data_IF_447133619055
#
_entry.id   IF_447133619055
#
_cell.length_a   1.000
_cell.length_b   1.000
_cell.length_c   1.000
_cell.angle_alpha   90.00
_cell.angle_beta   90.00
_cell.angle_gamma   90.00
#
_symmetry.space_group_name_H-M   'P 1'
#
loop_
_entity.id
_entity.type
_entity.pdbx_description
1 polymer ?
#
# COMPACT_ATOMS: atom_id res chain seq x y z
N UNK A 1 61.43 -47.67 -44.77
CA UNK A 1 62.34 -47.42 -45.17
C UNK A 1 62.71 -45.36 -45.21
N UNK A 2 63.76 -45.76 -44.85
CA UNK A 2 65.02 -45.09 -45.35
C UNK A 2 64.83 -43.27 -45.10
N UNK A 3 65.42 -42.44 -44.97
CA UNK A 3 66.45 -41.85 -44.42
C UNK A 3 66.39 -40.70 -44.29
N UNK A 4 66.53 -39.79 -42.88
CA UNK A 4 67.62 -39.17 -42.18
C UNK A 4 68.59 -38.87 -42.91
N UNK A 5 69.14 -37.42 -42.91
CA UNK A 5 70.19 -36.63 -43.57
C UNK A 5 69.98 -34.83 -43.54
N UNK A 6 70.71 -34.49 -42.57
CA UNK A 6 71.37 -34.59 -42.09
C UNK A 6 72.22 -33.26 -41.71
N UNK A 7 72.51 -32.93 -40.32
CA UNK A 7 74.18 -32.05 -39.99
C UNK A 7 74.00 -30.75 -40.30
N UNK A 8 74.36 -29.83 -39.50
CA UNK A 8 75.44 -29.65 -38.14
C UNK A 8 75.23 -28.48 -37.40
N UNK A 9 75.28 -28.00 -36.11
CA UNK A 9 76.15 -27.74 -35.66
C UNK A 9 77.20 -26.32 -36.00
N UNK A 10 77.35 -25.61 -35.48
CA UNK A 10 78.00 -25.00 -33.76
C UNK A 10 78.40 -23.39 -34.33
N UNK A 11 78.25 -23.08 -32.85
CA UNK A 11 78.91 -22.09 -32.43
C UNK A 11 78.45 -20.42 -32.53
N UNK A 12 77.77 -19.81 -31.76
CA UNK A 12 78.42 -19.69 -29.86
C UNK A 12 79.47 -18.61 -30.08
N UNK A 13 78.67 -17.75 -29.39
CA UNK A 13 79.37 -16.62 -28.71
C UNK A 13 78.81 -15.56 -27.62
N UNK A 14 78.57 -15.27 -26.90
CA UNK A 14 78.43 -14.05 -26.46
C UNK A 14 77.83 -12.83 -26.21
N UNK A 15 76.72 -12.71 -25.34
CA UNK A 15 76.41 -11.52 -25.04
C UNK A 15 76.91 -10.02 -24.58
N UNK A 16 77.13 -9.11 -24.21
CA UNK A 16 76.25 -8.44 -23.35
C UNK A 16 75.49 -7.79 -23.73
N UNK A 17 74.54 -7.54 -22.07
CA UNK A 17 73.65 -6.26 -22.44
C UNK A 17 73.39 -5.19 -22.93
N UNK A 18 72.05 -5.12 -23.05
CA UNK A 18 70.98 -4.08 -22.52
C UNK A 18 69.93 -4.78 -21.35
N UNK A 19 70.33 -4.05 -20.12
CA UNK A 19 69.16 -4.17 -19.20
C UNK A 19 68.22 -3.70 -19.26
N UNK A 20 67.22 -3.97 -19.38
CA UNK A 20 65.93 -4.06 -18.97
C UNK A 20 65.80 -4.31 -17.70
N UNK A 21 65.06 -3.56 -16.84
CA UNK A 21 65.58 -3.63 -15.46
C UNK A 21 64.58 -4.79 -14.56
N UNK A 22 65.02 -5.47 -14.04
CA UNK A 22 64.14 -6.30 -12.95
C UNK A 22 63.01 -5.26 -12.86
N UNK A 23 61.50 -5.90 -13.21
CA UNK A 23 60.82 -5.71 -11.46
C UNK A 23 59.80 -7.10 -11.97
N UNK A 24 60.42 -8.47 -12.06
CA UNK A 24 59.48 -9.40 -11.60
C UNK A 24 59.44 -9.52 -10.07
N UNK A 25 58.89 -9.15 -9.05
CA UNK A 25 58.58 -8.80 -7.74
C UNK A 25 57.14 -9.99 -7.29
N UNK A 26 57.34 -11.11 -6.81
CA UNK A 26 56.58 -11.80 -6.15
C UNK A 26 55.60 -11.25 -4.86
N UNK A 27 54.65 -11.63 -4.74
CA UNK A 27 54.00 -11.38 -3.40
C UNK A 27 52.48 -10.60 -3.45
N UNK A 28 51.48 -10.65 -4.12
CA UNK A 28 50.05 -10.44 -3.61
C UNK A 28 49.10 -11.71 -3.81
N UNK A 29 48.84 -12.24 -2.86
CA UNK A 29 48.03 -12.74 -2.46
C UNK A 29 46.49 -12.21 -2.91
N UNK A 30 45.57 -13.04 -3.75
CA UNK A 30 44.38 -12.15 -3.84
C UNK A 30 43.40 -13.38 -3.63
N UNK A 31 43.24 -13.14 -2.17
CA UNK A 31 42.11 -14.46 -1.18
C UNK A 31 40.81 -14.70 -2.44
N UNK A 32 40.42 -15.22 -2.54
CA UNK A 32 39.21 -15.84 -2.92
C UNK A 32 37.92 -15.14 -1.69
N UNK A 33 37.73 -13.99 -2.10
CA UNK A 33 36.55 -13.63 -0.99
C UNK A 33 35.15 -14.21 -1.14
N UNK A 34 34.80 -15.11 -0.61
CA UNK A 34 33.82 -15.55 -0.88
C UNK A 34 32.58 -14.85 0.13
N UNK A 35 31.60 -14.13 -0.78
CA UNK A 35 30.81 -13.52 0.04
C UNK A 35 29.39 -14.43 0.09
N UNK A 36 30.05 -14.91 1.87
CA UNK A 36 28.78 -15.27 1.81
C UNK A 36 28.86 -14.26 3.25
N UNK A 37 27.61 -13.06 2.39
CA UNK A 37 26.47 -12.11 2.98
C UNK A 37 25.57 -12.37 3.03
N UNK A 38 25.06 -13.47 3.58
CA UNK A 38 23.66 -13.68 3.55
C UNK A 38 23.52 -12.86 5.12
N UNK A 39 23.58 -11.85 4.63
CA UNK A 39 22.24 -10.85 5.67
C UNK A 39 20.94 -10.49 4.91
N UNK A 40 19.91 -11.05 5.08
CA UNK A 40 18.44 -10.43 5.01
C UNK A 40 18.63 -9.42 5.99
N UNK A 41 19.56 -8.23 5.15
CA UNK A 41 18.71 -6.88 6.01
C UNK A 41 17.21 -6.77 4.95
N UNK A 42 16.20 -6.25 5.88
CA UNK A 42 15.08 -6.24 5.13
C UNK A 42 14.93 -5.11 4.70
N UNK A 43 15.07 -5.04 3.36
CA UNK A 43 15.36 -3.56 3.03
C UNK A 43 13.89 -2.64 3.42
N UNK A 44 14.30 -1.63 3.97
CA UNK A 44 13.21 -0.48 4.37
C UNK A 44 12.76 -0.21 3.09
N UNK A 45 12.12 -1.00 2.59
CA UNK A 45 11.03 -0.35 1.55
C UNK A 45 10.82 0.95 2.05
N UNK A 46 11.28 2.06 1.43
CA UNK A 46 10.93 3.35 1.39
C UNK A 46 9.68 3.40 1.76
N UNK A 47 8.91 4.32 2.64
CA UNK A 47 7.77 4.65 2.86
C UNK A 47 7.35 5.47 1.71
N UNK A 48 5.89 4.86 0.69
CA UNK A 48 5.73 5.68 -0.12
C UNK A 48 5.12 6.77 0.22
N UNK A 49 5.74 8.17 0.07
CA UNK A 49 5.33 9.57 -0.45
C UNK A 49 3.83 9.05 -0.40
N UNK A 50 2.87 9.21 0.65
CA UNK A 50 1.15 9.08 0.33
C UNK A 50 1.23 10.20 0.00
N UNK A 51 0.03 10.70 -0.41
CA UNK A 51 -0.31 11.69 -1.38
C UNK A 51 -1.19 12.19 -0.61
N UNK A 52 -1.00 13.58 -0.38
CA UNK A 52 -2.17 14.29 0.40
C UNK A 52 -3.35 14.20 0.04
N UNK A 53 -4.56 13.99 1.09
CA UNK A 53 -6.04 13.87 0.76
C UNK A 53 -6.32 15.34 0.35
N UNK A 54 -7.02 15.32 -0.69
CA UNK A 54 -7.96 16.63 -0.99
C UNK A 54 -9.77 16.19 -0.51
N UNK A 55 -10.28 17.30 0.12
CA UNK A 55 -11.66 16.71 0.30
C UNK A 55 -12.69 16.77 -0.86
N UNK A 56 -13.47 15.92 -1.73
CA UNK A 56 -14.14 16.38 -2.60
C UNK A 56 -13.62 16.71 -4.23
N UNK A 57 -12.27 15.84 -3.83
CA UNK A 57 -11.79 15.43 -5.08
C UNK A 57 -12.36 13.75 -5.09
N UNK A 58 -11.96 13.57 -6.45
CA UNK A 58 -12.10 11.92 -6.32
C UNK A 58 -10.95 11.29 -6.67
N UNK A 59 -10.45 10.61 -5.95
CA UNK A 59 -9.54 9.35 -5.85
C UNK A 59 -9.52 7.77 -6.45
N UNK A 60 -8.60 7.68 -7.41
CA UNK A 60 -8.65 6.08 -8.06
C UNK A 60 -7.99 5.47 -7.15
N UNK A 61 -8.73 4.44 -6.72
CA UNK A 61 -8.20 3.60 -5.65
C UNK A 61 -8.23 2.22 -6.17
N UNK A 62 -8.30 2.08 -7.70
CA UNK A 62 -7.95 0.82 -8.19
C UNK A 62 -9.52 0.08 -8.27
N UNK A 63 -9.98 -0.28 -7.70
CA UNK A 63 -11.63 -1.24 -7.51
C UNK A 63 -12.17 -0.40 -8.05
N UNK A 64 -12.51 0.75 -7.14
CA UNK A 64 -13.53 2.06 -6.87
C UNK A 64 -12.83 3.90 -7.49
N UNK A 65 -13.28 4.47 -7.67
CA UNK A 65 -13.35 5.92 -7.04
C UNK A 65 -14.03 6.51 -6.08
N UNK A 66 -13.34 6.95 -5.48
CA UNK A 66 -14.25 7.45 -4.13
C UNK A 66 -13.96 9.34 -4.10
N UNK A 67 -15.24 9.55 -3.73
CA UNK A 67 -14.92 11.39 -3.17
C UNK A 67 -15.31 11.28 -2.12
N UNK A 68 -14.55 11.80 -1.12
CA UNK A 68 -14.97 11.93 0.31
C UNK A 68 -15.35 13.41 0.10
N UNK A 69 -16.69 13.36 0.87
CA UNK A 69 -17.33 14.66 0.91
C UNK A 69 -17.00 15.62 2.58
N UNK A 70 -17.67 14.46 3.26
CA UNK A 70 -17.34 15.07 5.11
C UNK A 70 -17.81 13.94 5.48
N UNK A 71 -17.24 14.11 7.33
CA UNK A 71 -17.08 13.21 8.16
C UNK A 71 -17.88 14.08 9.49
N UNK A 72 -19.27 13.30 10.29
CA UNK A 72 -19.58 13.27 11.03
C UNK A 72 -20.65 12.66 12.07
N UNK A 73 -20.69 13.11 13.17
CA UNK A 73 -21.24 12.16 14.44
C UNK A 73 -22.21 12.15 13.86
N UNK A 74 -23.17 11.12 14.73
CA UNK A 74 -24.61 10.81 14.10
C UNK A 74 -24.44 9.88 15.20
N UNK A 75 -25.56 10.13 15.92
CA UNK A 75 -26.35 9.79 17.24
C UNK A 75 -26.77 8.65 17.49
N UNK A 76 -28.08 7.96 16.16
CA UNK A 76 -28.34 7.01 16.17
C UNK A 76 -28.50 6.53 14.37
N UNK A 77 -28.10 5.22 14.18
CA UNK A 77 -28.09 4.56 13.13
C UNK A 77 -28.74 3.57 13.27
N UNK A 78 -29.75 3.14 13.10
CA UNK A 78 -30.51 1.83 13.22
C UNK A 78 -29.76 0.29 12.75
N UNK A 79 -29.48 -0.47 13.47
CA UNK A 79 -28.98 -1.52 13.11
C UNK A 79 -27.24 -1.31 12.81
N UNK A 80 -26.55 0.14 13.86
CA UNK A 80 -25.24 0.02 14.22
C UNK A 80 -25.52 0.81 15.38
N UNK A 81 -26.09 1.63 15.72
CA UNK A 81 -25.99 2.66 17.10
C UNK A 81 -27.41 2.71 16.83
N UNK A 82 -28.24 2.01 18.53
CA UNK A 82 -29.32 2.48 18.81
C UNK A 82 -29.42 3.24 19.26
N UNK A 83 -28.47 4.33 19.87
CA UNK A 83 -28.73 5.66 20.49
C UNK A 83 -28.61 5.24 22.07
N UNK A 84 -28.10 4.62 22.08
CA UNK A 84 -27.29 3.96 23.20
C UNK A 84 -25.91 5.04 24.02
N UNK A 85 -25.98 5.55 25.62
CA UNK A 85 -25.01 6.11 25.73
C UNK A 85 -23.34 5.70 25.64
N UNK A 86 -23.52 4.26 25.14
CA UNK A 86 -22.21 3.73 25.05
C UNK A 86 -21.44 3.80 23.89
N UNK A 87 -21.98 4.41 23.12
CA UNK A 87 -21.48 4.25 21.43
C UNK A 87 -22.10 5.23 20.71
N UNK A 88 -21.16 5.68 19.43
CA UNK A 88 -21.78 6.50 19.04
C UNK A 88 -21.32 6.54 17.53
N UNK A 89 -21.83 6.58 16.16
CA UNK A 89 -21.43 6.66 15.26
C UNK A 89 -20.76 7.73 14.36
N UNK A 90 -19.57 7.50 14.03
CA UNK A 90 -18.69 8.25 12.70
C UNK A 90 -19.14 7.99 11.40
N UNK A 91 -19.58 8.99 10.56
CA UNK A 91 -19.90 8.53 9.23
C UNK A 91 -19.35 9.76 8.40
N UNK A 92 -18.76 9.16 7.01
CA UNK A 92 -18.17 9.67 6.12
C UNK A 92 -19.00 9.59 5.39
N UNK A 93 -19.47 10.70 4.45
CA UNK A 93 -20.52 10.78 3.24
C UNK A 93 -19.44 10.69 2.28
N UNK A 94 -19.80 10.17 1.06
CA UNK A 94 -18.49 10.37 -0.08
C UNK A 94 -19.85 9.73 -0.79
N UNK A 95 -19.17 9.81 -2.06
CA UNK A 95 -19.62 9.36 -3.53
C UNK A 95 -18.67 8.56 -4.16
N UNK A 96 -19.14 7.39 -4.42
CA UNK A 96 -18.22 6.05 -5.12
C UNK A 96 -19.04 5.21 -6.15
N UNK A 97 -18.20 4.93 -6.95
CA UNK A 97 -18.41 4.31 -8.58
C UNK A 97 -16.91 2.64 -8.41
N UNK A 98 -17.82 1.92 -8.72
CA UNK A 98 -16.94 1.10 -9.46
C UNK A 98 -16.38 1.23 -10.55
N UNK A 99 -14.53 0.58 -10.74
CA UNK A 99 -14.64 0.69 -11.86
C UNK A 99 -14.04 -0.90 -12.61
N UNK A 100 -14.22 -0.66 -13.69
CA UNK A 100 -14.12 -1.92 -14.87
C UNK A 100 -15.31 -2.49 -14.92
N UNK A 101 -15.74 -3.42 -15.50
CA UNK A 101 -16.98 -4.36 -15.56
C UNK A 101 -17.35 -5.19 -15.09
N UNK A 102 -16.88 -5.80 -13.90
CA UNK A 102 -17.25 -6.96 -12.91
C UNK A 102 -17.40 -6.16 -11.53
N UNK A 103 -19.00 -6.63 -10.99
CA UNK A 103 -19.44 -5.81 -9.55
C UNK A 103 -17.97 -5.96 -8.37
N UNK A 104 -18.27 -5.35 -7.73
CA UNK A 104 -16.94 -5.19 -6.23
C UNK A 104 -17.64 -5.40 -5.32
N UNK A 105 -17.41 -5.87 -4.18
CA UNK A 105 -18.12 -6.27 -2.83
C UNK A 105 -18.06 -4.99 -2.26
N UNK A 106 -19.04 -4.76 -1.09
CA UNK A 106 -19.28 -3.71 -0.34
C UNK A 106 -18.06 -3.86 0.79
N UNK A 107 -17.50 -4.88 1.23
CA UNK A 107 -16.69 -5.54 2.34
C UNK A 107 -15.19 -4.76 1.98
N UNK A 108 -15.28 -5.01 0.16
CA UNK A 108 -13.73 -4.28 -0.13
C UNK A 108 -13.74 -2.78 -0.25
N UNK A 109 -15.43 -2.10 -0.38
CA UNK A 109 -14.96 -0.70 -0.26
C UNK A 109 -14.76 0.01 1.20
N UNK A 110 -15.53 -0.63 2.29
CA UNK A 110 -15.54 -0.55 3.47
C UNK A 110 -13.69 -0.75 3.99
N UNK A 111 -12.74 -1.64 3.93
CA UNK A 111 -11.98 -2.02 3.89
C UNK A 111 -10.32 -1.13 2.99
N UNK A 112 -11.22 -0.50 2.02
CA UNK A 112 -10.50 0.90 1.56
C UNK A 112 -10.62 2.24 2.06
N UNK A 113 -11.40 2.18 3.10
CA UNK A 113 -11.61 3.63 3.60
C UNK A 113 -11.26 3.50 5.37
N UNK A 114 -10.20 4.22 5.91
CA UNK A 114 -10.24 4.11 7.13
C UNK A 114 -9.56 5.02 8.04
N UNK A 115 -10.18 5.81 8.88
CA UNK A 115 -9.64 6.22 10.16
C UNK A 115 -8.61 5.91 10.84
N UNK A 116 -7.14 6.93 11.09
CA UNK A 116 -6.13 6.46 11.46
C UNK A 116 -6.53 7.58 13.05
N UNK A 117 -5.93 6.37 14.09
CA UNK A 117 -5.42 7.24 15.53
C UNK A 117 -6.49 8.13 15.72
N UNK A 118 -7.96 7.65 15.70
CA UNK A 118 -8.95 7.92 16.20
C UNK A 118 -9.60 7.64 17.50
N UNK A 119 -9.81 8.08 18.53
CA UNK A 119 -9.78 7.37 19.75
C UNK A 119 -11.19 6.92 20.22
N UNK A 120 -10.96 5.77 20.81
CA UNK A 120 -12.19 4.76 21.13
C UNK A 120 -12.67 3.75 20.05
N UNK A 121 -12.15 4.04 18.72
CA UNK A 121 -12.48 3.10 17.45
C UNK A 121 -11.84 1.49 17.53
N UNK A 122 -12.40 0.55 17.91
CA UNK A 122 -12.06 -0.74 17.71
C UNK A 122 -11.17 -1.51 16.85
N UNK A 123 -10.32 -1.54 17.30
CA UNK A 123 -8.88 -1.89 16.24
C UNK A 123 -7.61 -1.59 16.36
N UNK A 124 -6.38 -1.55 15.62
CA UNK A 124 -5.29 -1.12 15.27
C UNK A 124 -5.36 0.44 14.69
N UNK A 125 -4.28 1.41 14.69
CA UNK A 125 -4.14 2.37 14.47
C UNK A 125 -5.00 2.90 13.50
N UNK A 126 -4.71 1.54 12.38
CA UNK A 126 -5.47 2.52 11.15
C UNK A 126 -6.68 1.19 11.04
N UNK A 127 -8.29 1.96 11.13
CA UNK A 127 -9.18 1.40 11.10
C UNK A 127 -10.25 1.82 10.14
N UNK A 128 -10.48 0.68 9.79
CA UNK A 128 -11.91 0.60 8.41
C UNK A 128 -12.82 1.09 8.28
N UNK A 129 -13.70 1.32 7.60
CA UNK A 129 -14.74 1.24 8.25
C UNK A 129 -15.95 0.18 8.37
N UNK A 130 -16.40 -0.01 9.25
CA UNK A 130 -17.68 -0.97 9.78
C UNK A 130 -18.17 -1.80 8.55
N UNK A 131 -18.94 -0.63 8.37
CA UNK A 131 -20.19 -0.99 7.20
C UNK A 131 -20.43 0.24 6.13
N UNK A 132 -20.82 -0.14 5.27
CA UNK A 132 -21.27 0.89 4.14
C UNK A 132 -22.72 0.81 3.57
N UNK A 133 -23.52 2.28 4.01
CA UNK A 133 -25.11 2.51 3.83
C UNK A 133 -25.16 3.52 2.52
N UNK A 134 -26.25 2.81 1.59
CA UNK A 134 -26.83 4.11 0.49
C UNK A 134 -27.29 4.79 1.31
N UNK A 135 -27.28 6.42 1.02
CA UNK A 135 -27.66 7.66 1.44
C UNK A 135 -29.61 7.71 1.07
N UNK A 136 -29.71 7.20 -0.44
CA UNK A 136 -30.80 7.33 -0.85
C UNK A 136 -32.33 6.10 0.01
N UNK A 137 -31.41 5.00 0.37
CA UNK A 137 -32.59 4.43 1.12
C UNK A 137 -32.26 3.83 2.56
N UNK A 138 -31.32 3.96 2.92
CA UNK A 138 -30.22 3.54 4.29
C UNK A 138 -30.11 1.98 4.49
N UNK A 139 -29.98 1.03 3.27
CA UNK A 139 -29.92 -0.44 3.10
C UNK A 139 -28.13 -0.21 3.12
N UNK A 140 -27.63 -1.55 3.46
CA UNK A 140 -26.08 -1.66 3.64
C UNK A 140 -26.15 -1.91 2.02
N UNK A 141 -24.85 -1.60 1.71
CA UNK A 141 -24.22 -1.89 0.30
C UNK A 141 -23.09 -2.88 0.32
N UNK A 142 -23.57 -4.01 -0.68
CA UNK A 142 -23.26 -5.39 -0.55
C UNK A 142 -22.03 -5.63 -1.64
N UNK A 143 -22.80 -4.86 -2.91
CA UNK A 143 -22.25 -4.73 -3.97
C UNK A 143 -21.99 -3.48 -4.63
N UNK A 144 -21.04 -3.33 -5.21
CA UNK A 144 -21.07 -1.74 -6.08
C UNK A 144 -20.84 -1.67 -7.57
N UNK A 145 -22.28 -2.02 -8.53
CA UNK A 145 -22.02 -1.93 -9.85
C UNK A 145 -21.31 -1.61 -10.57
N UNK A 146 -20.62 -1.59 -11.36
CA UNK A 146 -19.80 -0.88 -12.60
C UNK A 146 -20.58 0.26 -13.43
N UNK A 147 -20.58 0.99 -13.59
CA UNK A 147 -21.39 2.62 -14.06
C UNK A 147 -22.73 2.97 -13.50
N UNK A 148 -22.82 2.59 -12.22
CA UNK A 148 -23.56 3.40 -10.92
C UNK A 148 -22.78 4.18 -10.12
N UNK A 149 -23.38 5.27 -9.69
CA UNK A 149 -22.39 6.47 -8.80
C UNK A 149 -23.36 5.85 -7.59
N UNK A 150 -22.72 5.68 -6.57
CA UNK A 150 -23.65 5.55 -5.03
C UNK A 150 -22.96 6.71 -4.17
N UNK A 151 -24.50 7.55 -3.83
CA UNK A 151 -23.65 8.02 -2.39
C UNK A 151 -23.81 7.64 -1.31
N UNK A 152 -22.65 7.21 -0.84
CA UNK A 152 -22.76 6.40 0.50
C UNK A 152 -22.58 6.86 2.04
N UNK A 153 -22.78 6.38 3.08
CA UNK A 153 -22.24 6.92 4.46
C UNK A 153 -21.42 5.57 4.86
N UNK A 154 -20.47 5.65 4.70
CA UNK A 154 -19.37 4.61 5.68
C UNK A 154 -18.89 4.95 7.08
N UNK A 155 -19.60 4.02 8.02
CA UNK A 155 -19.12 4.20 9.27
C UNK A 155 -18.13 3.62 10.40
N UNK A 156 -17.85 4.12 11.26
CA UNK A 156 -17.25 3.83 12.52
C UNK A 156 -17.82 3.30 13.34
N UNK A 157 -18.06 2.79 14.55
CA UNK A 157 -18.73 2.91 15.92
C UNK A 157 -17.60 3.04 16.78
N UNK A 158 -17.57 4.20 17.50
CA UNK A 158 -17.23 4.88 18.34
C UNK A 158 -17.20 5.21 20.00
N UNK A 159 -16.73 4.48 20.78
CA UNK A 159 -16.64 4.17 22.49
C UNK A 159 -17.44 5.78 23.12
N UNK A 160 -18.50 5.67 23.27
CA UNK A 160 -18.84 7.57 24.04
C UNK A 160 -18.41 7.65 24.68
N UNK A 161 -17.38 7.24 25.34
CA UNK A 161 -16.54 7.71 26.86
C UNK A 161 -15.42 8.38 26.47
N UNK A 162 -14.97 8.11 25.03
CA UNK A 162 -13.60 8.80 24.29
C UNK A 162 -14.51 10.39 23.55
N UNK A 163 -13.79 11.35 24.06
CA UNK A 163 -14.16 12.87 23.38
C UNK A 163 -14.55 12.15 21.58
N UNK A 164 -15.34 13.00 21.03
CA UNK A 164 -15.32 13.41 20.02
C UNK A 164 -14.81 13.70 19.25
N UNK A 165 -13.95 13.35 17.72
CA UNK A 165 -13.19 14.63 17.48
C UNK A 165 -13.89 15.31 16.75
N UNK A 166 -12.81 16.78 16.90
CA UNK A 166 -13.10 17.71 15.79
C UNK A 166 -12.51 17.41 14.20
N UNK A 167 -11.46 16.49 14.28
CA UNK A 167 -10.61 16.15 12.89
C UNK A 167 -10.27 14.91 13.16
N UNK A 168 -10.35 14.05 12.07
CA UNK A 168 -9.86 12.77 11.77
C UNK A 168 -9.05 12.85 10.66
N UNK A 169 -7.75 11.51 10.86
CA UNK A 169 -7.00 11.44 9.73
C UNK A 169 -7.31 10.55 8.74
N UNK A 170 -8.39 10.74 7.44
CA UNK A 170 -8.77 9.88 6.68
C UNK A 170 -7.36 9.52 5.69
N UNK A 171 -7.86 7.55 5.35
CA UNK A 171 -6.92 6.69 4.63
C UNK A 171 -8.08 6.22 3.61
N UNK A 172 -7.05 6.79 2.48
CA UNK A 172 -8.01 5.84 1.41
C UNK A 172 -7.09 4.84 0.93
N UNK A 173 -7.43 3.57 0.85
CA UNK A 173 -6.53 2.44 0.61
C UNK A 173 -7.20 2.04 -0.66
N UNK A 174 -6.03 2.15 -1.33
CA UNK A 174 -6.14 1.39 -3.12
C UNK A 174 -5.53 -0.32 -2.94
N UNK A 175 -5.89 -0.38 -4.14
CA UNK A 175 -5.31 -1.98 -4.47
C UNK A 175 -4.91 -2.20 -6.11
N UNK A 176 -4.01 -3.01 -6.45
CA UNK A 176 -3.74 -3.38 -7.52
C UNK A 176 -4.27 -4.10 -8.59
N UNK A 177 -4.37 -4.22 -9.58
CA UNK A 177 -5.12 -5.46 -10.13
C UNK A 177 -4.06 -6.75 -10.88
N UNK A 178 -4.09 -7.39 -10.22
CA UNK A 178 -2.97 -8.63 -10.40
C UNK A 178 -3.28 -9.95 -10.82
N UNK A 179 -2.81 -10.90 -11.40
CA UNK A 179 -3.01 -12.07 -10.89
C UNK A 179 -3.02 -12.51 -9.97
N UNK A 180 -3.82 -13.46 -9.46
CA UNK A 180 -3.33 -14.54 -7.72
C UNK A 180 -2.09 -15.49 -8.33
N UNK A 181 -1.36 -16.00 -7.34
CA UNK A 181 -0.19 -16.38 -7.45
C UNK A 181 -0.86 -18.06 -6.97
N UNK A 182 -2.32 -17.78 -6.40
CA UNK A 182 -2.47 -19.45 -6.03
C UNK A 182 -3.95 -20.01 -6.95
N UNK A 183 -4.51 -18.81 -7.43
CA UNK A 183 -5.33 -19.33 -8.83
C UNK A 183 -5.46 -18.84 -10.05
N UNK A 184 -4.54 -18.14 -10.72
CA UNK A 184 -4.33 -17.57 -11.38
C UNK A 184 -5.50 -16.62 -12.17
N UNK A 185 -6.34 -16.34 -11.35
CA UNK A 185 -7.35 -15.11 -11.53
C UNK A 185 -7.22 -14.27 -11.27
N UNK A 186 -7.74 -12.67 -12.06
CA UNK A 186 -7.03 -11.18 -11.86
C UNK A 186 -8.27 -10.75 -10.79
N UNK A 187 -7.33 -10.56 -9.95
CA UNK A 187 -7.95 -9.88 -8.87
C UNK A 187 -7.04 -8.64 -8.28
N UNK A 188 -8.22 -7.89 -7.29
CA UNK A 188 -7.26 -6.48 -6.75
C UNK A 188 -6.92 -6.84 -5.40
N UNK A 189 -5.30 -6.92 -5.29
CA UNK A 189 -4.64 -7.25 -4.38
C UNK A 189 -3.65 -5.86 -3.83
N UNK A 190 -2.68 -6.42 -2.31
CA UNK A 190 -1.90 -5.57 -2.53
C UNK A 190 -2.36 -4.35 -1.86
N UNK A 191 -3.22 -4.15 -0.69
CA UNK A 191 -3.57 -2.91 -0.33
C UNK A 191 -2.62 -2.07 0.65
N UNK A 192 -2.76 -0.94 -0.32
CA UNK A 192 -1.48 0.34 0.48
C UNK A 192 -2.35 1.55 0.47
N UNK A 193 -1.78 2.70 1.26
CA UNK A 193 -2.45 3.32 1.44
C UNK A 193 -2.11 4.52 0.48
N UNK A 194 -3.61 5.17 -0.43
CA UNK A 194 -3.34 6.05 -1.59
C UNK A 194 -2.94 7.11 -1.25
N UNK A 195 -4.37 7.93 -0.66
CA UNK A 195 -3.88 9.29 0.07
C UNK A 195 -4.31 9.19 1.47
N UNK A 196 -4.03 10.50 2.18
CA UNK A 196 -4.33 10.31 3.64
C UNK A 196 -4.19 11.59 3.86
N UNK A 197 -4.68 12.80 4.67
CA UNK A 197 -5.03 13.57 5.37
C UNK A 197 -5.80 13.91 6.17
N UNK A 198 -6.02 14.75 7.11
CA UNK A 198 -7.08 15.63 8.15
C UNK A 198 -8.38 15.40 7.19
N UNK A 199 -9.75 15.13 7.88
CA UNK A 199 -10.58 15.49 7.51
C UNK A 199 -11.35 16.10 8.91
N UNK A 200 -12.13 17.59 8.66
CA UNK A 200 -12.91 17.96 9.35
C UNK A 200 -14.10 17.26 9.79
N UNK A 201 -14.49 16.97 11.32
CA UNK A 201 -15.53 16.08 11.93
C UNK A 201 -16.24 17.17 12.59
N UNK A 202 -18.30 16.72 11.90
CA UNK A 202 -18.93 17.93 12.05
C UNK A 202 -20.29 16.73 13.42
N UNK A 203 -20.27 17.42 14.37
CA UNK A 203 -21.13 17.12 15.27
C UNK A 203 -22.55 17.47 15.28
N UNK A 204 -23.32 17.08 15.20
CA UNK A 204 -25.18 17.90 15.17
C UNK A 204 -24.69 18.65 16.13
N UNK A 205 -25.56 19.68 15.99
CA UNK A 205 -25.79 20.87 16.76
C UNK A 205 -27.01 20.37 17.56
N UNK A 206 -26.92 20.97 18.64
CA UNK A 206 -27.68 20.53 19.65
C UNK A 206 -29.31 21.64 19.09
N UNK A 207 -30.58 20.69 18.17
CA UNK A 207 -31.71 22.08 18.31
C UNK A 207 -32.31 21.79 19.26
N UNK A 208 -31.85 23.33 19.96
CA UNK A 208 -32.49 24.08 20.92
C UNK A 208 -33.97 24.48 21.00
#
# INVERSE_FOLDING_TARGET
MTESGGRLRRLGSRAPRQHLPLAGSAAGAIVLAVLVAGGFDPMEKPAAEIEPLAVGEAVDLGPFVVTADRLRVVDELPGVSEGDDDTRVLALVATVTATGTTTQYGAMLSESVALDGVPGLAGDDLVPADDVYVMADGTRLDAVQPGLEYEVALVWEQDARADAPSEARLVLVGRTLRESSIDRSMEWLDPAPAVAGPIDVTVPEDES
#
